data_IF_886489708716
#
_entry.id   IF_886489708716
#
_cell.length_a   1.000
_cell.length_b   1.000
_cell.length_c   1.000
_cell.angle_alpha   90.00
_cell.angle_beta   90.00
_cell.angle_gamma   90.00
#
_symmetry.space_group_name_H-M   'P 1'
#
loop_
_entity.id
_entity.type
_entity.pdbx_description
1 polymer ?
#
# COMPACT_ATOMS: atom_id res chain seq x y z
N UNK A 1 -56.25 -2.97 8.39
CA UNK A 1 -56.38 -1.51 8.79
C UNK A 1 -55.47 -1.02 7.96
N UNK A 2 -55.84 -0.26 6.84
CA UNK A 2 -56.73 1.43 6.77
C UNK A 2 -55.88 1.87 7.44
N UNK A 3 -55.64 2.80 6.21
CA UNK A 3 -56.44 4.04 5.68
C UNK A 3 -55.23 4.26 4.22
N UNK A 4 -55.85 4.17 2.91
CA UNK A 4 -55.30 5.02 1.97
C UNK A 4 -56.40 6.45 1.79
N UNK A 5 -55.43 7.41 1.18
CA UNK A 5 -56.32 8.27 0.31
C UNK A 5 -55.11 8.94 -0.41
N UNK A 6 -55.73 9.12 -1.55
CA UNK A 6 -55.03 8.92 -2.78
C UNK A 6 -55.51 10.58 -3.83
N UNK A 7 -54.89 10.66 -4.53
CA UNK A 7 -55.21 11.87 -5.81
C UNK A 7 -55.13 13.35 -5.59
N UNK A 8 -55.00 14.11 -6.45
CA UNK A 8 -54.79 14.06 -8.07
C UNK A 8 -54.27 15.65 -8.59
N UNK A 9 -53.75 15.31 -9.98
CA UNK A 9 -53.82 16.32 -10.75
C UNK A 9 -53.60 18.01 -10.47
N UNK A 10 -52.51 18.96 -11.05
CA UNK A 10 -51.72 18.92 -12.78
C UNK A 10 -52.42 20.44 -12.87
N UNK A 11 -51.10 20.85 -13.45
CA UNK A 11 -51.53 22.31 -14.50
C UNK A 11 -50.19 22.81 -14.65
N UNK A 12 -49.97 22.93 -16.09
CA UNK A 12 -48.65 23.60 -16.58
C UNK A 12 -48.85 24.90 -16.78
N UNK A 13 -47.86 25.64 -17.12
CA UNK A 13 -48.04 27.04 -18.01
C UNK A 13 -46.25 27.45 -18.11
N UNK A 14 -46.46 27.61 -19.82
CA UNK A 14 -45.10 28.31 -20.31
C UNK A 14 -45.15 29.68 -20.57
N UNK A 15 -44.15 30.35 -20.45
CA UNK A 15 -43.65 31.49 -21.34
C UNK A 15 -42.48 32.39 -20.45
N UNK A 16 -41.07 32.49 -21.46
CA UNK A 16 -40.85 32.74 -22.36
C UNK A 16 -40.08 34.04 -22.50
N UNK A 17 -38.50 33.59 -23.32
CA UNK A 17 -37.89 34.70 -23.59
C UNK A 17 -37.72 35.88 -23.51
N UNK A 18 -36.42 36.83 -22.74
CA UNK A 18 -35.99 37.87 -23.35
C UNK A 18 -34.63 37.90 -23.21
N UNK A 19 -34.43 38.82 -24.83
CA UNK A 19 -33.13 38.44 -25.71
C UNK A 19 -32.42 39.86 -24.64
N UNK A 20 -30.51 39.70 -24.74
CA UNK A 20 -30.11 40.40 -25.67
C UNK A 20 -28.27 40.37 -25.05
N UNK A 21 -27.61 40.23 -26.07
CA UNK A 21 -26.02 40.43 -25.83
C UNK A 21 -26.02 41.94 -26.69
N UNK A 22 -25.13 42.43 -27.17
CA UNK A 22 -23.60 42.64 -27.17
C UNK A 22 -22.50 43.43 -26.97
N UNK A 23 -21.36 43.21 -26.32
CA UNK A 23 -20.14 43.40 -27.11
C UNK A 23 -19.77 44.94 -25.92
N UNK A 24 -18.21 45.06 -25.66
CA UNK A 24 -17.11 44.69 -26.61
C UNK A 24 -15.92 45.69 -25.89
N UNK A 25 -14.43 44.75 -25.76
CA UNK A 25 -13.44 45.63 -26.36
C UNK A 25 -12.84 46.77 -25.01
N UNK A 26 -11.79 45.78 -24.19
CA UNK A 26 -10.36 46.41 -24.17
C UNK A 26 -9.94 47.65 -23.79
N UNK A 27 -8.99 47.48 -22.92
CA UNK A 27 -7.63 47.91 -22.49
C UNK A 27 -6.49 47.83 -21.59
N UNK A 28 -5.47 47.66 -21.81
CA UNK A 28 -4.76 47.04 -20.75
C UNK A 28 -3.81 49.09 -19.88
N UNK A 29 -3.44 48.47 -19.31
CA UNK A 29 -2.37 49.46 -17.92
C UNK A 29 -3.27 50.63 -17.43
N UNK A 30 -2.77 50.51 -16.06
CA UNK A 30 -1.43 50.76 -15.45
C UNK A 30 -1.73 50.88 -13.87
N UNK A 31 -1.13 49.83 -12.83
CA UNK A 31 -0.08 50.32 -11.87
C UNK A 31 -0.43 50.88 -10.72
N UNK A 32 0.25 50.27 -9.53
CA UNK A 32 0.24 50.21 -8.22
C UNK A 32 -0.83 50.42 -6.99
N UNK A 33 -0.69 49.30 -6.36
CA UNK A 33 -0.18 49.34 -4.91
C UNK A 33 -0.76 47.97 -4.21
N UNK A 34 0.40 47.78 -3.07
CA UNK A 34 0.44 46.63 -2.35
C UNK A 34 0.86 45.17 -2.70
N UNK A 35 2.56 45.49 -3.02
CA UNK A 35 3.16 44.47 -2.43
C UNK A 35 4.66 44.92 -1.89
N UNK A 36 4.67 44.65 -0.59
CA UNK A 36 5.56 45.09 0.53
C UNK A 36 6.46 43.39 0.54
N UNK A 37 7.85 43.56 -0.03
CA UNK A 37 8.28 43.33 0.74
C UNK A 37 9.53 42.74 2.00
N UNK A 38 9.52 40.95 1.81
CA UNK A 38 10.44 40.73 2.86
C UNK A 38 11.17 40.13 2.65
N UNK A 39 12.91 40.97 2.54
CA UNK A 39 14.03 40.44 2.25
C UNK A 39 14.59 40.63 3.14
N UNK A 40 14.80 39.90 3.89
CA UNK A 40 15.64 39.46 5.32
C UNK A 40 17.05 38.02 4.82
N UNK A 41 18.14 38.36 4.76
CA UNK A 41 19.10 38.59 5.26
C UNK A 41 19.14 36.49 6.28
N UNK A 42 20.01 36.04 5.73
CA UNK A 42 20.70 34.70 6.63
C UNK A 42 21.29 35.43 7.70
N UNK A 43 21.07 35.09 9.15
CA UNK A 43 22.13 35.28 10.16
C UNK A 43 21.84 34.34 11.03
N UNK A 44 22.80 33.36 11.01
CA UNK A 44 22.94 32.28 11.75
C UNK A 44 23.35 32.63 13.62
N UNK A 45 22.13 32.07 13.98
CA UNK A 45 22.04 32.11 15.38
C UNK A 45 22.06 30.36 15.95
N UNK A 46 23.30 30.51 16.68
CA UNK A 46 23.11 28.60 17.00
C UNK A 46 22.61 29.27 19.05
N UNK A 47 21.55 28.42 18.72
CA UNK A 47 20.77 28.27 20.15
C UNK A 47 21.04 26.79 20.78
N UNK A 48 21.82 26.77 21.79
CA UNK A 48 21.50 25.47 22.19
C UNK A 48 20.62 24.90 23.59
N UNK A 49 19.83 24.19 22.68
CA UNK A 49 18.53 23.80 24.13
C UNK A 49 19.20 22.60 24.54
N UNK A 50 19.87 23.05 25.89
CA UNK A 50 20.04 21.86 26.61
C UNK A 50 18.89 21.30 27.07
N UNK A 51 18.67 20.12 26.98
CA UNK A 51 17.40 18.97 27.79
C UNK A 51 18.22 18.61 28.95
N UNK A 52 18.03 18.78 30.39
CA UNK A 52 18.33 17.94 31.86
C UNK A 52 18.05 16.69 31.65
N UNK A 53 18.82 15.65 31.57
CA UNK A 53 18.42 14.43 31.49
C UNK A 53 18.05 14.17 32.90
N UNK A 54 17.09 13.38 33.31
CA UNK A 54 17.09 13.29 35.18
C UNK A 54 17.62 11.69 35.38
N UNK A 55 18.46 12.26 36.05
CA UNK A 55 19.70 10.79 36.58
C UNK A 55 18.56 10.16 37.25
N UNK A 56 18.15 8.45 37.34
CA UNK A 56 18.39 7.27 37.88
C UNK A 56 19.22 6.68 38.23
N UNK A 57 19.90 7.20 39.10
CA UNK A 57 20.80 6.08 40.12
C UNK A 57 20.61 4.57 40.81
N UNK A 58 20.84 3.87 40.37
CA UNK A 58 20.70 2.84 40.91
C UNK A 58 22.32 2.02 41.37
N UNK A 59 22.71 1.97 42.47
CA UNK A 59 23.44 1.31 43.40
C UNK A 59 23.75 0.03 43.23
N UNK A 60 24.59 -0.67 42.81
CA UNK A 60 25.04 -1.75 42.78
C UNK A 60 26.56 -1.55 42.76
N UNK A 61 27.43 -1.84 44.68
CA UNK A 61 28.70 -2.14 44.77
C UNK A 61 28.80 -3.47 44.57
N UNK A 62 30.03 -3.66 43.73
CA UNK A 62 31.05 -5.00 43.87
C UNK A 62 32.01 -4.99 43.21
N UNK A 63 32.68 -5.41 43.97
CA UNK A 63 34.53 -5.81 44.32
C UNK A 63 35.27 -5.85 42.75
N UNK A 64 36.15 -5.26 42.80
CA UNK A 64 37.66 -5.97 42.10
C UNK A 64 37.81 -6.88 41.81
N UNK A 65 38.07 -7.35 40.60
CA UNK A 65 39.42 -8.15 39.55
C UNK A 65 39.24 -8.58 38.58
N UNK A 66 40.40 -8.36 37.72
CA UNK A 66 41.14 -8.82 36.47
C UNK A 66 40.12 -9.42 35.61
N UNK A 67 39.74 -8.46 34.45
CA UNK A 67 39.87 -9.08 32.94
C UNK A 67 40.69 -8.20 32.05
N UNK A 68 41.70 -9.14 31.63
CA UNK A 68 42.36 -9.10 30.44
C UNK A 68 42.17 -7.97 29.62
N UNK A 69 42.43 -6.79 28.94
CA UNK A 69 42.39 -6.12 27.67
C UNK A 69 42.45 -6.87 26.74
N UNK A 70 41.24 -7.36 25.63
CA UNK A 70 41.00 -7.56 24.27
C UNK A 70 41.18 -6.49 23.47
N UNK A 71 42.00 -5.61 22.86
CA UNK A 71 42.18 -4.91 21.91
C UNK A 71 41.05 -5.26 21.01
N UNK A 72 40.03 -4.70 21.07
CA UNK A 72 38.91 -5.27 19.94
C UNK A 72 38.56 -3.71 19.09
N UNK A 73 39.71 -3.35 18.06
CA UNK A 73 39.02 -1.68 16.95
C UNK A 73 37.79 -2.46 16.81
N UNK A 74 36.90 -1.63 17.47
CA UNK A 74 35.88 -1.59 17.28
C UNK A 74 35.75 -0.07 16.75
N UNK A 75 36.12 0.45 14.91
CA UNK A 75 35.58 2.24 14.85
C UNK A 75 34.50 1.95 14.79
N UNK A 76 34.48 3.19 15.87
CA UNK A 76 33.04 3.65 16.72
C UNK A 76 32.73 4.49 15.28
N UNK A 77 32.04 4.03 14.48
CA UNK A 77 31.59 4.58 13.37
C UNK A 77 30.60 6.07 13.40
N UNK A 78 31.17 6.84 13.71
CA UNK A 78 30.47 7.96 14.34
C UNK A 78 29.49 8.65 12.82
N UNK A 79 28.19 7.89 13.19
CA UNK A 79 26.96 8.56 11.78
C UNK A 79 27.21 9.81 12.29
N UNK A 80 27.46 10.55 10.91
CA UNK A 80 26.50 11.66 10.89
C UNK A 80 25.51 12.17 11.37
N UNK A 81 24.68 12.95 12.73
CA UNK A 81 23.25 12.84 12.35
C UNK A 81 22.69 14.02 11.40
N UNK A 82 23.47 14.30 10.34
CA UNK A 82 23.14 15.35 9.72
C UNK A 82 22.93 14.44 7.92
N UNK A 83 22.69 13.45 8.22
CA UNK A 83 22.49 12.50 6.01
C UNK A 83 20.88 12.49 7.03
N UNK A 84 20.09 12.92 6.12
CA UNK A 84 18.92 12.90 6.08
C UNK A 84 18.45 11.48 4.91
N UNK A 85 18.32 10.66 5.68
CA UNK A 85 17.84 9.22 5.08
C UNK A 85 16.99 9.15 3.65
N UNK A 86 17.68 8.41 2.80
CA UNK A 86 17.08 8.37 1.07
C UNK A 86 16.33 7.36 1.02
N UNK A 87 16.08 5.96 1.73
CA UNK A 87 15.37 5.46 1.79
C UNK A 87 13.78 5.96 2.33
N UNK A 88 13.06 5.64 2.45
CA UNK A 88 11.82 6.27 2.27
C UNK A 88 10.67 4.61 3.29
N UNK A 89 9.54 4.98 3.94
CA UNK A 89 9.43 4.16 5.21
C UNK A 89 7.99 4.42 4.37
N UNK A 90 7.00 3.39 3.91
CA UNK A 90 5.64 3.53 4.00
C UNK A 90 4.71 2.83 5.24
N UNK A 91 4.36 2.81 6.01
CA UNK A 91 3.59 2.79 7.30
C UNK A 91 1.81 2.49 6.80
N UNK A 92 1.88 0.97 6.70
CA UNK A 92 -0.38 0.78 6.73
C UNK A 92 -0.51 1.87 7.95
N UNK A 93 -1.78 2.26 8.27
CA UNK A 93 -2.57 3.22 8.94
C UNK A 93 -3.91 2.32 9.56
N UNK A 94 -3.66 1.75 10.88
CA UNK A 94 -4.97 0.64 11.03
C UNK A 94 -5.16 1.17 12.37
N UNK A 95 -6.18 0.48 13.24
CA UNK A 95 -6.66 0.13 14.71
C UNK A 95 -5.58 0.91 15.55
N UNK A 96 -4.24 0.49 15.40
CA UNK A 96 -3.31 0.65 15.95
C UNK A 96 -2.28 1.93 16.07
N UNK A 97 -2.59 1.96 14.92
CA UNK A 97 -1.79 3.25 14.42
C UNK A 97 -2.68 4.62 13.69
N UNK A 98 -4.15 4.80 13.92
CA UNK A 98 -5.07 5.98 13.67
C UNK A 98 -5.12 6.64 14.79
N UNK A 99 -4.83 6.81 15.61
CA UNK A 99 -4.67 8.10 16.89
C UNK A 99 -3.65 9.39 16.61
N UNK A 100 -4.28 10.17 16.66
CA UNK A 100 -3.34 11.38 16.72
C UNK A 100 -1.54 11.44 17.02
N UNK A 101 -2.00 10.68 18.15
CA UNK A 101 -0.46 10.92 18.71
C UNK A 101 0.35 9.90 18.08
N UNK A 102 -0.27 8.48 18.01
CA UNK A 102 0.39 7.90 17.28
C UNK A 102 0.95 8.10 15.85
N UNK A 103 0.05 8.62 14.80
CA UNK A 103 0.58 9.07 13.51
C UNK A 103 1.51 9.90 13.76
N UNK A 104 1.42 10.93 14.33
CA UNK A 104 2.82 12.05 14.75
C UNK A 104 4.03 11.19 15.54
N UNK A 105 4.28 10.55 16.50
CA UNK A 105 4.59 9.80 16.61
C UNK A 105 5.60 8.93 15.27
N UNK A 106 4.52 7.92 14.78
CA UNK A 106 5.39 7.47 13.34
C UNK A 106 5.82 8.52 12.52
N UNK A 107 5.28 9.69 11.90
CA UNK A 107 6.41 10.53 11.34
C UNK A 107 7.63 10.78 11.84
N UNK A 108 7.72 11.29 13.62
CA UNK A 108 8.61 11.43 14.04
C UNK A 108 9.96 10.58 14.06
N UNK A 109 9.81 9.18 13.86
CA UNK A 109 9.94 8.09 14.05
C UNK A 109 10.65 7.55 12.58
N UNK A 110 10.42 8.38 11.51
CA UNK A 110 10.70 8.67 10.26
C UNK A 110 9.47 7.76 9.32
N UNK A 111 8.16 7.61 9.42
CA UNK A 111 7.53 7.51 8.47
C UNK A 111 7.35 8.47 6.93
N UNK A 112 7.26 8.04 5.82
CA UNK A 112 7.36 9.10 4.69
C UNK A 112 5.97 9.19 4.30
N UNK A 113 4.94 7.76 4.12
CA UNK A 113 4.01 8.27 3.51
C UNK A 113 3.03 6.78 4.37
N UNK A 114 1.77 7.64 4.68
CA UNK A 114 0.47 6.97 5.42
C UNK A 114 -0.12 6.15 4.18
N UNK A 115 -0.13 4.90 4.36
CA UNK A 115 -0.77 3.80 3.80
C UNK A 115 -2.34 3.67 3.94
N UNK A 116 -3.11 3.70 3.91
CA UNK A 116 -4.66 3.72 3.81
C UNK A 116 -5.36 2.26 2.79
N UNK A 117 -5.41 0.92 3.43
CA UNK A 117 -5.70 -0.11 2.95
C UNK A 117 -7.44 -0.08 2.59
N UNK A 118 -7.71 0.05 1.50
CA UNK A 118 -8.97 -0.20 1.21
C UNK A 118 -10.04 -1.52 1.63
N UNK A 119 -9.13 -2.29 1.55
CA UNK A 119 -9.63 -3.66 1.99
C UNK A 119 -10.30 -3.55 2.99
N UNK A 120 -9.82 -2.55 4.10
CA UNK A 120 -10.34 -2.34 5.48
C UNK A 120 -11.18 -0.93 5.70
N UNK A 121 -11.72 -1.46 6.52
CA UNK A 121 -12.31 0.44 7.34
C UNK A 121 -13.34 0.72 5.95
N UNK A 122 -13.63 2.14 6.24
CA UNK A 122 -14.65 2.83 5.52
C UNK A 122 -13.98 3.93 5.35
N UNK A 123 -14.54 4.85 4.56
CA UNK A 123 -14.60 6.15 4.05
C UNK A 123 -14.25 7.14 5.02
N UNK A 124 -15.16 7.11 6.11
CA UNK A 124 -15.27 7.74 7.18
C UNK A 124 -13.85 8.00 8.07
N UNK A 125 -13.67 6.55 8.01
CA UNK A 125 -12.49 6.45 9.02
C UNK A 125 -10.79 6.27 8.50
N UNK A 126 -10.68 6.56 7.24
CA UNK A 126 -10.01 7.01 6.17
C UNK A 126 -9.62 8.38 6.36
N UNK A 127 -11.01 8.86 5.82
CA UNK A 127 -10.95 10.50 5.97
C UNK A 127 -10.39 10.89 7.09
N UNK A 128 -10.56 10.57 8.62
CA UNK A 128 -10.35 10.84 9.89
C UNK A 128 -8.74 10.98 9.94
N UNK A 129 -8.19 9.89 9.09
CA UNK A 129 -6.93 9.50 9.42
C UNK A 129 -5.75 10.63 8.06
N UNK A 130 -6.49 10.98 6.75
CA UNK A 130 -6.38 12.05 6.08
C UNK A 130 -6.30 13.24 6.83
N UNK A 131 -7.09 13.58 7.80
CA UNK A 131 -7.90 14.57 7.84
C UNK A 131 -6.06 15.11 8.89
N UNK A 132 -5.99 13.83 9.83
CA UNK A 132 -4.59 13.95 11.24
C UNK A 132 -3.26 14.17 10.22
N UNK A 133 -2.83 13.43 9.23
CA UNK A 133 -2.11 13.74 8.54
C UNK A 133 -1.81 14.92 7.71
N UNK A 134 -3.17 15.30 7.31
CA UNK A 134 -2.95 16.97 6.60
C UNK A 134 -2.26 17.90 7.95
N UNK A 135 -2.94 17.58 9.20
CA UNK A 135 -2.71 18.48 10.24
C UNK A 135 -1.52 18.20 10.85
N UNK A 136 -1.05 17.03 10.44
CA UNK A 136 0.51 17.10 11.25
C UNK A 136 1.44 17.90 9.85
N UNK A 137 1.16 17.45 8.41
CA UNK A 137 1.75 18.57 7.69
C UNK A 137 1.61 19.96 7.81
N UNK A 138 0.63 20.74 7.88
CA UNK A 138 0.34 21.74 8.84
C UNK A 138 1.53 22.72 9.63
N UNK A 139 2.14 21.80 10.25
CA UNK A 139 2.89 22.25 11.68
C UNK A 139 4.53 21.96 10.98
N UNK A 140 4.59 21.50 10.44
CA UNK A 140 6.62 21.79 9.62
C UNK A 140 6.30 21.26 7.91
N UNK A 141 7.21 22.45 7.56
CA UNK A 141 7.70 22.75 6.17
C UNK A 141 8.48 21.68 5.90
N UNK A 142 9.26 21.08 6.41
CA UNK A 142 10.44 20.04 5.99
C UNK A 142 9.91 18.70 6.32
N UNK A 143 9.21 18.60 7.35
CA UNK A 143 8.72 16.81 7.41
C UNK A 143 7.10 16.84 6.48
N UNK A 144 7.41 16.74 5.59
CA UNK A 144 5.90 16.10 5.11
C UNK A 144 5.94 14.55 4.76
N UNK A 145 4.48 13.90 5.31
CA UNK A 145 4.26 12.49 5.13
C UNK A 145 2.97 12.61 4.36
N UNK A 146 3.28 11.64 3.13
CA UNK A 146 2.97 11.54 1.91
C UNK A 146 1.69 10.72 2.20
N UNK A 147 0.39 10.82 1.68
CA UNK A 147 -0.97 9.84 2.07
C UNK A 147 -0.81 9.02 0.26
N UNK A 148 -1.07 8.01 0.87
CA UNK A 148 -0.95 6.49 -0.21
C UNK A 148 -2.40 6.00 0.13
N UNK A 149 -3.26 5.43 -1.39
CA UNK A 149 -4.49 5.04 -1.35
C UNK A 149 -4.30 3.66 -1.63
N UNK A 150 -4.48 2.60 -1.02
CA UNK A 150 -4.06 1.19 -1.68
C UNK A 150 -5.37 0.40 -1.91
N UNK A 151 -5.43 0.20 -2.97
CA UNK A 151 -7.07 -0.51 -3.80
C UNK A 151 -7.08 -1.71 -3.23
N UNK A 152 -8.40 -2.49 -3.57
CA UNK A 152 -8.77 -3.75 -2.52
C UNK A 152 -8.51 -4.31 -4.06
N UNK A 153 -8.68 -4.51 -4.88
CA UNK A 153 -9.07 -4.88 -6.51
C UNK A 153 -9.52 -5.99 -6.20
N UNK A 154 -9.00 -7.21 -7.28
CA UNK A 154 -10.91 -8.28 -7.82
C UNK A 154 -9.97 -9.18 -6.26
N UNK A 155 -11.02 -9.37 -5.99
CA UNK A 155 -10.65 -10.63 -4.90
C UNK A 155 -11.78 -11.77 -4.90
N UNK A 156 -11.18 -13.25 -4.76
CA UNK A 156 -12.06 -14.03 -4.72
C UNK A 156 -11.84 -14.73 -3.52
N UNK A 157 -13.36 -15.17 -3.10
CA UNK A 157 -13.26 -15.48 -1.37
C UNK A 157 -14.51 -16.64 -1.33
N UNK A 158 -14.01 -17.47 -0.10
CA UNK A 158 -15.20 -18.61 -0.09
C UNK A 158 -16.46 -17.28 0.42
N UNK A 159 -16.99 -18.47 0.96
CA UNK A 159 -18.89 -18.09 1.22
C UNK A 159 -18.69 -17.64 2.78
N UNK A 160 -19.96 -17.77 3.54
CA UNK A 160 -19.97 -17.74 4.83
C UNK A 160 -19.88 -19.10 5.42
N UNK A 161 -19.61 -19.23 6.39
CA UNK A 161 -19.43 -20.54 7.16
C UNK A 161 -20.06 -20.46 8.51
N UNK A 162 -21.01 -21.36 9.26
CA UNK A 162 -21.31 -21.45 10.09
C UNK A 162 -20.97 -21.54 11.01
N UNK A 163 -19.59 -22.19 11.45
CA UNK A 163 -18.57 -22.32 12.50
C UNK A 163 -16.96 -22.94 11.41
N UNK A 164 -16.06 -22.81 11.86
CA UNK A 164 -15.14 -22.90 11.58
C UNK A 164 -14.33 -24.69 10.89
N UNK A 165 -14.30 -24.48 9.66
CA UNK A 165 -14.69 -26.24 9.09
C UNK A 165 -12.90 -26.50 9.04
N UNK A 166 -13.16 -27.44 9.63
CA UNK A 166 -11.43 -28.47 10.17
C UNK A 166 -10.84 -29.06 8.71
N UNK A 167 -9.81 -28.71 7.99
CA UNK A 167 -9.72 -29.47 6.47
C UNK A 167 -8.81 -30.28 6.94
N UNK A 168 -8.90 -31.60 6.87
CA UNK A 168 -7.71 -32.25 7.06
C UNK A 168 -7.07 -33.07 5.51
N UNK A 169 -5.34 -33.05 5.89
CA UNK A 169 -4.84 -33.57 4.20
C UNK A 169 -5.48 -34.83 3.83
N UNK A 170 -5.42 -34.98 2.54
CA UNK A 170 -6.42 -36.09 1.82
C UNK A 170 -7.91 -35.82 2.03
N UNK A 171 -8.44 -35.42 2.71
CA UNK A 171 -9.35 -34.76 2.68
C UNK A 171 -10.85 -34.81 1.95
N UNK A 172 -11.62 -34.97 0.91
CA UNK A 172 -12.39 -34.10 -0.21
C UNK A 172 -12.72 -32.96 -0.05
N UNK A 173 -13.09 -31.85 -0.86
CA UNK A 173 -13.62 -30.59 -0.33
C UNK A 173 -14.08 -29.84 -1.84
N UNK A 174 -15.34 -28.96 -1.82
CA UNK A 174 -15.95 -28.14 -3.04
C UNK A 174 -15.91 -26.91 -2.78
N UNK A 175 -15.56 -26.38 -3.49
CA UNK A 175 -16.23 -25.31 -3.72
C UNK A 175 -17.48 -25.01 -4.80
N UNK A 176 -18.43 -24.25 -5.08
CA UNK A 176 -19.48 -23.72 -5.68
C UNK A 176 -19.84 -22.16 -6.16
N UNK A 177 -20.05 -22.00 -6.90
CA UNK A 177 -20.67 -20.32 -7.83
C UNK A 177 -21.77 -20.54 -7.28
N UNK A 178 -22.79 -21.85 -6.60
CA UNK A 178 -24.18 -21.05 -5.87
C UNK A 178 -24.10 -20.52 -4.55
N UNK A 179 -24.57 -19.42 -4.46
CA UNK A 179 -24.64 -18.51 -3.84
C UNK A 179 -25.53 -19.03 -2.33
N UNK A 180 -24.96 -18.93 -0.88
CA UNK A 180 -25.39 -19.45 -0.06
C UNK A 180 -24.92 -20.91 0.41
N UNK A 181 -24.53 -21.44 -0.54
CA UNK A 181 -24.02 -23.07 0.17
C UNK A 181 -23.12 -23.59 0.85
N UNK A 182 -23.58 -24.01 2.21
CA UNK A 182 -22.34 -24.35 3.00
C UNK A 182 -22.82 -25.45 3.96
N UNK A 183 -22.00 -26.80 3.45
CA UNK A 183 -22.21 -27.89 3.89
C UNK A 183 -20.49 -28.44 5.06
N UNK A 184 -20.15 -29.27 4.98
CA UNK A 184 -19.81 -29.84 6.06
C UNK A 184 -17.79 -30.25 5.13
N UNK A 185 -18.64 -30.71 3.68
CA UNK A 185 -17.60 -30.56 2.50
C UNK A 185 -17.58 -29.94 1.43
N UNK A 186 -18.90 -28.63 1.18
CA UNK A 186 -18.47 -27.96 0.18
C UNK A 186 -18.84 -26.07 0.70
N UNK A 187 -18.02 -25.44 0.10
CA UNK A 187 -18.55 -23.98 0.29
C UNK A 187 -18.82 -23.35 -0.98
N UNK A 188 -19.69 -21.87 -0.73
CA UNK A 188 -20.09 -21.63 -2.30
C UNK A 188 -18.59 -20.50 -2.21
N UNK A 189 -18.66 -19.83 -3.36
CA UNK A 189 -17.24 -18.84 -3.98
C UNK A 189 -17.90 -17.58 -4.26
N UNK A 190 -17.41 -16.25 -3.71
CA UNK A 190 -18.20 -15.21 -4.37
C UNK A 190 -17.92 -14.56 -5.86
N UNK A 191 -17.68 -15.17 -6.56
CA UNK A 191 -17.29 -14.91 -7.84
C UNK A 191 -18.15 -16.00 -9.08
N UNK A 192 -18.62 -16.02 -10.14
CA UNK A 192 -20.14 -16.52 -10.67
C UNK A 192 -18.56 -17.27 -11.75
N UNK A 193 -17.69 -17.08 -12.30
CA UNK A 193 -17.03 -17.58 -13.47
C UNK A 193 -15.82 -18.37 -12.69
N UNK A 194 -15.75 -18.63 -11.19
CA UNK A 194 -14.88 -19.09 -10.79
C UNK A 194 -14.56 -20.32 -11.46
N UNK A 195 -15.45 -21.72 -11.63
CA UNK A 195 -15.11 -22.92 -12.56
C UNK A 195 -14.79 -22.53 -13.51
N UNK A 196 -14.79 -21.80 -14.34
CA UNK A 196 -14.03 -21.62 -15.85
C UNK A 196 -12.72 -21.11 -15.80
N UNK A 197 -12.31 -20.19 -14.24
CA UNK A 197 -10.81 -19.66 -14.26
C UNK A 197 -10.36 -21.37 -13.51
N UNK A 198 -10.57 -22.19 -13.21
CA UNK A 198 -10.00 -23.16 -12.70
C UNK A 198 -10.15 -24.52 -13.09
N UNK A 199 -8.86 -25.32 -14.03
CA UNK A 199 -8.53 -26.69 -14.62
C UNK A 199 -8.19 -28.12 -13.59
N UNK A 200 -8.30 -28.84 -14.21
CA UNK A 200 -7.58 -30.18 -13.42
C UNK A 200 -6.41 -30.17 -13.41
N UNK A 201 -6.31 -30.17 -12.27
CA UNK A 201 -4.76 -30.44 -11.83
C UNK A 201 -4.25 -29.02 -10.86
N UNK A 202 -4.82 -27.61 -11.35
CA UNK A 202 -4.63 -26.52 -10.58
C UNK A 202 -4.50 -26.74 -8.94
N UNK A 203 -4.00 -25.80 -8.87
CA UNK A 203 -4.24 -25.80 -6.92
C UNK A 203 -4.75 -24.49 -6.31
N UNK A 204 -5.81 -24.45 -5.79
CA UNK A 204 -6.42 -23.67 -5.47
C UNK A 204 -5.70 -23.48 -3.34
N UNK A 205 -5.42 -22.26 -3.51
CA UNK A 205 -4.86 -21.64 -2.52
C UNK A 205 -6.10 -20.83 -1.60
N UNK A 206 -5.60 -21.09 -0.49
CA UNK A 206 -6.66 -19.99 0.87
C UNK A 206 -5.56 -19.06 1.61
N UNK A 207 -6.01 -17.94 1.70
CA UNK A 207 -5.32 -16.94 2.48
C UNK A 207 -3.75 -16.85 2.08
N UNK A 208 -3.18 -16.78 0.78
CA UNK A 208 -1.96 -17.06 0.55
C UNK A 208 -0.89 -18.11 0.36
N UNK A 209 -2.10 -19.17 0.85
CA UNK A 209 -1.52 -20.74 0.81
C UNK A 209 -1.00 -21.34 2.26
N UNK A 210 -1.86 -20.76 3.28
CA UNK A 210 -2.15 -20.94 4.50
C UNK A 210 -2.85 -22.80 4.09
N UNK A 211 -3.72 -23.07 3.45
CA UNK A 211 -4.09 -24.49 3.28
C UNK A 211 -4.07 -24.30 1.20
N UNK A 212 -3.94 -25.43 0.71
CA UNK A 212 -3.93 -25.83 -0.40
C UNK A 212 -5.30 -26.86 -0.65
N UNK A 213 -5.75 -27.02 -1.67
CA UNK A 213 -6.36 -27.89 -2.56
C UNK A 213 -6.45 -27.99 -3.77
N UNK A 214 -5.97 -29.49 -4.21
CA UNK A 214 -5.37 -29.94 -5.59
C UNK A 214 -6.89 -29.89 -5.98
N UNK A 215 -6.90 -28.97 -7.03
CA UNK A 215 -8.10 -29.63 -8.30
C UNK A 215 -8.48 -31.08 -8.87
N UNK A 216 -9.36 -31.71 -8.66
CA UNK A 216 -9.58 -33.50 -8.94
C UNK A 216 -10.44 -33.10 -9.85
N UNK A 217 -12.25 -32.57 -10.17
CA UNK A 217 -12.52 -33.05 -11.30
C UNK A 217 -13.35 -31.22 -11.41
N UNK A 218 -14.07 -30.81 -12.10
CA UNK A 218 -14.95 -29.66 -11.99
C UNK A 218 -16.29 -30.47 -12.73
N UNK A 219 -17.79 -29.73 -12.21
CA UNK A 219 -18.55 -29.61 -12.80
C UNK A 219 -18.73 -28.43 -13.55
N UNK A 220 -20.45 -27.97 -13.81
CA UNK A 220 -20.25 -26.42 -14.15
C UNK A 220 -20.79 -25.27 -13.36
N UNK A 221 -21.00 -26.26 -11.75
CA UNK A 221 -21.27 -25.45 -11.05
C UNK A 221 -20.19 -25.49 -9.34
N UNK A 222 -19.50 -26.67 -9.50
CA UNK A 222 -19.13 -27.35 -8.49
C UNK A 222 -17.66 -27.84 -9.27
N UNK A 223 -16.13 -27.10 -8.27
CA UNK A 223 -14.98 -27.49 -8.24
C UNK A 223 -14.52 -28.67 -7.39
N UNK A 224 -14.18 -30.30 -7.39
CA UNK A 224 -14.14 -30.84 -6.87
C UNK A 224 -12.74 -30.98 -6.14
N UNK A 225 -12.06 -31.36 -4.56
CA UNK A 225 -10.86 -30.66 -4.59
C UNK A 225 -10.48 -31.67 -3.57
N UNK A 226 -9.09 -32.04 -3.51
CA UNK A 226 -8.80 -32.96 -2.19
C UNK A 226 -7.71 -31.77 -1.97
N UNK A 227 -7.79 -32.06 -0.32
CA UNK A 227 -6.48 -30.88 0.68
C UNK A 227 -5.14 -31.52 0.57
N UNK A 228 -4.56 -30.82 0.01
CA UNK A 228 -3.11 -30.70 0.14
C UNK A 228 -2.74 -30.74 1.39
N UNK A 229 -2.82 -29.37 1.93
CA UNK A 229 -2.14 -28.78 3.10
C UNK A 229 -3.66 -28.17 3.94
N UNK A 230 -4.19 -28.65 5.02
CA UNK A 230 -4.89 -28.94 5.68
C UNK A 230 -4.87 -27.80 6.90
N UNK A 231 -6.23 -26.95 7.22
CA UNK A 231 -6.27 -25.96 8.30
C UNK A 231 -7.58 -25.69 8.40
N UNK A 232 -7.86 -24.49 8.98
CA UNK A 232 -9.03 -23.81 9.51
C UNK A 232 -9.65 -22.80 8.81
N UNK A 233 -10.92 -23.40 7.73
CA UNK A 233 -11.49 -22.58 6.64
C UNK A 233 -12.50 -22.06 7.86
N UNK A 234 -12.29 -20.58 7.89
CA UNK A 234 -12.97 -19.66 8.61
C UNK A 234 -14.13 -19.03 7.18
N UNK A 235 -15.55 -18.00 7.14
CA UNK A 235 -15.89 -17.21 6.49
C UNK A 235 -15.04 -16.11 5.34
N UNK A 236 -15.25 -15.76 4.10
CA UNK A 236 -14.81 -15.04 3.39
C UNK A 236 -13.43 -14.73 2.71
N UNK A 237 -12.60 -15.97 3.00
CA UNK A 237 -11.44 -16.58 2.92
C UNK A 237 -10.71 -16.42 1.40
N UNK A 238 -9.55 -15.53 1.27
CA UNK A 238 -8.98 -15.36 0.04
C UNK A 238 -8.77 -16.41 -0.82
N UNK A 239 -9.45 -16.78 -2.00
CA UNK A 239 -8.91 -17.54 -2.76
C UNK A 239 -8.16 -17.35 -4.14
N UNK A 240 -6.49 -17.80 -4.11
CA UNK A 240 -6.02 -17.74 -5.84
C UNK A 240 -5.60 -19.30 -5.77
N UNK A 241 -5.55 -18.71 -7.35
CA UNK A 241 -5.27 -20.37 -8.48
C UNK A 241 -3.94 -20.20 -8.22
N UNK A 242 -3.01 -21.32 -8.10
CA UNK A 242 -1.53 -21.10 -7.94
C UNK A 242 -1.15 -21.01 -9.91
N UNK A 243 -0.24 -19.66 -9.94
CA UNK A 243 -0.21 -19.70 -11.42
C UNK A 243 -0.66 -18.72 -12.33
N UNK A 244 -2.05 -18.28 -11.41
CA UNK A 244 -3.33 -17.90 -12.77
C UNK A 244 -3.88 -16.90 -11.88
N UNK A 245 -4.32 -15.76 -12.74
CA UNK A 245 -4.99 -15.16 -11.58
C UNK A 245 -6.72 -15.07 -12.19
N UNK A 246 -7.28 -14.56 -11.61
CA UNK A 246 -9.02 -15.07 -11.61
C UNK A 246 -9.21 -13.80 -12.98
N UNK A 247 -10.08 -14.14 -14.22
CA UNK A 247 -10.63 -13.28 -14.98
C UNK A 247 -11.59 -11.74 -14.65
N UNK A 248 -11.43 -11.14 -13.54
CA UNK A 248 -12.36 -10.22 -13.24
C UNK A 248 -11.39 -8.85 -13.94
N UNK A 249 -11.89 -7.84 -13.57
CA UNK A 249 -11.15 -6.26 -14.01
C UNK A 249 -10.30 -6.14 -12.73
N UNK A 250 -9.16 -5.46 -13.40
CA UNK A 250 -8.06 -5.43 -11.94
C UNK A 250 -9.08 -4.04 -11.36
N UNK A 251 -9.53 -3.07 -11.87
CA UNK A 251 -9.89 -2.11 -10.87
C UNK A 251 -11.75 -1.94 -10.72
N UNK A 252 -12.09 -2.62 -9.39
CA UNK A 252 -13.84 -3.08 -9.72
C UNK A 252 -14.55 -1.04 -9.38
N UNK A 253 -15.76 -1.83 -9.27
CA UNK A 253 -16.42 -0.27 -9.11
C UNK A 253 -16.30 -0.11 -7.92
N UNK A 254 -16.16 -1.06 -6.51
CA UNK A 254 -15.79 -0.05 -5.12
C UNK A 254 -14.73 0.81 -5.54
N UNK A 255 -13.60 -0.42 -6.25
CA UNK A 255 -11.95 0.98 -6.36
C UNK A 255 -12.30 2.28 -7.21
N UNK A 256 -13.13 2.30 -7.85
CA UNK A 256 -13.58 3.55 -8.70
C UNK A 256 -13.91 4.27 -7.25
N UNK A 257 -15.09 3.99 -6.76
CA UNK A 257 -15.48 4.73 -5.50
C UNK A 257 -14.21 5.21 -4.43
N UNK A 258 -13.56 4.52 -4.26
CA UNK A 258 -12.21 4.67 -3.42
C UNK A 258 -11.65 5.45 -4.64
N UNK A 259 -11.12 5.44 -5.39
CA UNK A 259 -10.50 6.39 -6.34
C UNK A 259 -11.21 7.39 -6.59
N UNK A 260 -12.61 7.94 -6.24
CA UNK A 260 -13.02 9.23 -6.42
C UNK A 260 -12.76 9.54 -4.96
N UNK A 261 -13.01 8.91 -3.84
CA UNK A 261 -12.79 9.68 -2.56
C UNK A 261 -10.82 9.99 -2.30
N UNK A 262 -10.27 9.27 -3.51
CA UNK A 262 -8.92 9.86 -3.03
C UNK A 262 -8.57 11.33 -3.82
N UNK A 263 -9.51 11.47 -4.85
CA UNK A 263 -9.46 12.61 -5.41
C UNK A 263 -9.72 13.35 -5.04
N UNK A 264 -11.11 13.51 -4.44
CA UNK A 264 -11.57 14.42 -3.51
C UNK A 264 -10.53 14.80 -2.65
N UNK A 265 -10.28 13.77 -1.50
CA UNK A 265 -8.79 14.78 -1.00
C UNK A 265 -7.46 15.00 -1.09
N UNK A 266 -7.33 15.08 -2.33
CA UNK A 266 -5.92 15.28 -3.27
C UNK A 266 -5.06 14.04 -2.99
N UNK A 267 -5.07 12.84 -2.33
CA UNK A 267 -3.84 12.22 -2.22
C UNK A 267 -2.71 12.21 -3.11
N UNK A 268 -1.71 11.74 -2.40
CA UNK A 268 -0.54 11.99 -3.42
C UNK A 268 -0.14 10.95 -4.04
N UNK A 269 -0.82 9.26 -3.74
CA UNK A 269 -0.24 8.32 -4.39
C UNK A 269 -1.76 7.23 -4.42
N UNK A 270 -1.76 6.29 -5.48
CA UNK A 270 -2.87 5.60 -5.35
C UNK A 270 -1.46 4.60 -5.81
N UNK A 271 -1.51 2.97 -4.80
CA UNK A 271 -1.00 1.77 -5.11
C UNK A 271 -2.64 0.57 -5.64
N UNK A 272 -2.21 0.06 -7.05
CA UNK A 272 -3.15 -0.49 -7.41
C UNK A 272 -2.71 -1.59 -7.68
N UNK A 273 -3.57 -2.44 -6.84
CA UNK A 273 -4.05 -3.89 -6.80
C UNK A 273 -4.11 -5.20 -8.09
N UNK A 274 -3.58 -6.14 -8.16
CA UNK A 274 -3.68 -7.22 -9.31
C UNK A 274 -3.62 -6.64 -10.51
N UNK A 275 -2.88 -5.70 -10.54
CA UNK A 275 -2.59 -5.51 -12.33
C UNK A 275 -1.51 -6.18 -13.08
N UNK A 276 -2.51 -6.62 -13.97
CA UNK A 276 -2.04 -7.92 -15.33
C UNK A 276 -1.10 -7.26 -16.38
N UNK A 277 -1.54 -5.97 -16.90
CA UNK A 277 -1.36 -5.45 -17.95
C UNK A 277 -1.26 -4.01 -18.40
N UNK A 278 -0.86 -3.40 -18.84
CA UNK A 278 -0.28 -1.46 -19.10
C UNK A 278 -2.16 -0.81 -18.69
N UNK A 279 -2.71 -1.48 -19.91
CA UNK A 279 -4.44 -0.80 -19.90
C UNK A 279 -4.58 -0.41 -18.76
N UNK A 280 -4.96 -0.92 -18.01
CA UNK A 280 -5.42 -0.75 -16.35
C UNK A 280 -4.88 0.92 -15.63
N UNK A 281 -3.59 0.90 -16.05
CA UNK A 281 -2.57 2.15 -15.77
C UNK A 281 -2.90 3.20 -16.58
N UNK A 282 -3.15 3.31 -17.98
CA UNK A 282 -4.17 3.72 -19.01
C UNK A 282 -5.09 4.59 -18.57
N UNK A 283 -5.77 3.66 -18.32
CA UNK A 283 -7.22 4.37 -18.08
C UNK A 283 -7.26 4.95 -16.46
N UNK A 284 -6.82 4.45 -15.89
CA UNK A 284 -6.40 5.31 -14.33
C UNK A 284 -5.83 6.60 -14.59
N UNK A 285 -5.01 6.28 -15.13
CA UNK A 285 -4.02 8.18 -15.71
C UNK A 285 -4.88 8.79 -16.56
N UNK A 286 -5.40 8.57 -17.47
CA UNK A 286 -6.59 9.26 -18.04
C UNK A 286 -8.01 9.48 -17.23
N UNK A 287 -8.67 8.96 -16.32
CA UNK A 287 -9.29 9.85 -15.40
C UNK A 287 -9.05 10.26 -14.70
N UNK A 288 -7.21 9.98 -13.90
CA UNK A 288 -7.01 11.31 -13.35
C UNK A 288 -6.36 12.58 -13.97
N UNK A 289 -6.02 12.29 -15.32
CA UNK A 289 -5.95 13.99 -15.89
C UNK A 289 -7.52 14.19 -16.09
N UNK A 290 -8.52 13.36 -16.58
CA UNK A 290 -9.89 14.50 -16.73
C UNK A 290 -10.12 14.83 -15.27
N UNK A 291 -9.82 14.62 -14.45
CA UNK A 291 -10.18 15.36 -12.90
C UNK A 291 -9.28 16.65 -13.06
N UNK A 292 -8.38 16.68 -13.48
CA UNK A 292 -7.09 17.38 -13.67
C UNK A 292 -6.56 17.19 -11.72
N UNK A 293 -6.32 15.89 -11.26
CA UNK A 293 -5.61 15.50 -10.71
C UNK A 293 -4.11 15.11 -10.54
N UNK A 294 -3.06 15.28 -9.95
CA UNK A 294 -1.53 15.78 -9.82
C UNK A 294 -1.23 14.43 -8.69
N UNK A 295 -1.66 13.24 -9.02
CA UNK A 295 -1.60 11.81 -8.12
C UNK A 295 -1.38 10.73 -8.45
N UNK A 296 0.25 10.11 -8.38
CA UNK A 296 0.59 8.98 -9.12
C UNK A 296 0.51 7.68 -8.56
N UNK A 297 0.63 6.90 -9.63
CA UNK A 297 0.00 5.14 -10.08
C UNK A 297 1.29 4.46 -9.35
N UNK A 298 1.45 3.99 -8.33
CA UNK A 298 2.22 3.26 -7.92
C UNK A 298 1.77 1.43 -8.45
N UNK A 299 1.92 0.70 -9.38
CA UNK A 299 1.28 -0.67 -9.19
C UNK A 299 1.89 -1.64 -8.76
N UNK A 300 0.78 -2.85 -8.12
CA UNK A 300 1.61 -3.64 -7.29
C UNK A 300 1.73 -5.16 -8.37
N UNK A 301 2.76 -5.73 -7.84
CA UNK A 301 3.25 -6.70 -8.63
C UNK A 301 3.17 -7.54 -7.91
N UNK A 302 2.37 -8.30 -7.89
CA UNK A 302 1.36 -9.26 -7.12
C UNK A 302 0.96 -10.80 -7.19
N UNK A 303 0.85 -10.69 -8.88
CA UNK A 303 0.36 -12.10 -9.51
C UNK A 303 1.41 -12.56 -10.56
N UNK A 304 1.01 -13.89 -10.71
CA UNK A 304 2.23 -14.54 -11.69
C UNK A 304 1.92 -13.84 -13.24
N UNK A 305 0.75 -13.32 -13.48
CA UNK A 305 -0.07 -12.79 -14.47
C UNK A 305 0.74 -11.39 -14.83
N UNK A 306 0.86 -10.89 -14.00
CA UNK A 306 1.96 -9.30 -13.99
C UNK A 306 3.76 -9.76 -14.60
N UNK A 307 4.18 -11.02 -14.64
CA UNK A 307 5.43 -11.22 -14.78
C UNK A 307 5.97 -11.39 -16.43
N UNK A 308 4.88 -11.72 -17.30
CA UNK A 308 5.18 -11.61 -18.72
C UNK A 308 5.27 -10.00 -19.12
N UNK A 309 4.23 -9.24 -18.35
CA UNK A 309 4.00 -7.84 -18.72
C UNK A 309 4.83 -6.56 -18.10
N UNK A 310 6.12 -7.14 -17.08
CA UNK A 310 6.49 -6.22 -16.23
C UNK A 310 6.89 -4.81 -16.91
N UNK A 311 6.91 -5.20 -18.01
CA UNK A 311 8.04 -4.60 -18.43
C UNK A 311 6.70 -2.95 -18.89
N UNK A 312 6.00 -3.42 -19.67
CA UNK A 312 4.85 -2.29 -20.01
C UNK A 312 4.28 -2.10 -18.94
N UNK A 313 3.82 -2.66 -18.11
CA UNK A 313 3.04 -2.32 -16.70
C UNK A 313 3.89 -1.06 -15.85
N UNK A 314 5.35 -1.70 -16.19
CA UNK A 314 6.18 -0.91 -14.85
C UNK A 314 6.30 0.78 -15.92
N UNK A 315 6.30 0.20 -17.22
CA UNK A 315 6.65 1.66 -18.50
C UNK A 315 5.04 2.63 -18.02
N UNK A 316 3.77 2.39 -18.10
CA UNK A 316 2.64 2.40 -17.89
C UNK A 316 2.47 3.49 -16.63
N UNK A 317 3.29 2.83 -15.54
CA UNK A 317 2.84 3.78 -13.89
C UNK A 317 4.39 4.53 -13.72
N UNK A 318 4.26 5.22 -12.44
CA UNK A 318 4.70 6.24 -11.62
C UNK A 318 5.85 5.59 -10.71
N UNK A 319 6.03 3.94 -10.50
CA UNK A 319 6.73 3.43 -9.70
C UNK A 319 5.39 1.67 -9.62
N UNK A 320 6.37 0.94 -8.77
CA UNK A 320 5.91 -0.13 -8.90
C UNK A 320 5.94 -0.12 -7.19
N UNK A 321 5.31 -1.42 -6.87
CA UNK A 321 5.80 -2.06 -5.30
C UNK A 321 5.42 -4.16 -5.68
N UNK A 322 6.75 -4.50 -5.41
CA UNK A 322 6.81 -5.46 -5.36
C UNK A 322 6.07 -6.30 -4.16
N UNK A 323 4.91 -6.97 -3.98
CA UNK A 323 4.38 -7.21 -2.72
C UNK A 323 4.39 -8.76 -3.01
N UNK A 324 5.72 -9.12 -2.02
CA UNK A 324 6.36 -10.51 -2.04
C UNK A 324 5.23 -11.70 -1.13
N UNK A 325 4.58 -11.05 -0.80
CA UNK A 325 3.55 -12.11 0.15
C UNK A 325 2.78 -12.34 -0.70
N UNK A 326 2.21 -11.90 -1.69
CA UNK A 326 0.91 -12.23 -2.61
C UNK A 326 2.14 -12.94 -3.84
N UNK A 327 3.29 -12.48 -4.11
CA UNK A 327 3.91 -12.96 -5.26
C UNK A 327 4.72 -14.56 -5.10
N UNK A 328 4.70 -14.28 -3.18
CA UNK A 328 5.11 -15.94 -3.11
C UNK A 328 4.07 -17.02 -2.57
N UNK A 329 3.02 -16.64 -2.55
CA UNK A 329 1.51 -17.60 -2.50
C UNK A 329 1.38 -17.97 -4.08
N UNK A 330 1.14 -17.12 -4.86
CA UNK A 330 1.09 -17.34 -6.64
C UNK A 330 2.67 -18.00 -7.07
N UNK A 331 3.68 -18.16 -6.75
CA UNK A 331 5.19 -18.54 -7.37
C UNK A 331 6.27 -19.25 -6.24
N UNK A 332 6.46 -20.11 -6.86
CA UNK A 332 7.53 -20.90 -6.42
C UNK A 332 8.32 -19.76 -5.23
N UNK A 333 8.35 -19.41 -4.11
CA UNK A 333 8.90 -19.03 -2.98
C UNK A 333 10.32 -18.53 -3.12
N UNK A 334 11.36 -19.44 -3.58
CA UNK A 334 12.64 -19.02 -4.08
C UNK A 334 12.80 -18.45 -5.34
N UNK A 335 12.25 -18.32 -6.25
CA UNK A 335 11.69 -16.92 -7.41
C UNK A 335 11.42 -15.79 -6.91
N UNK A 336 10.76 -15.51 -5.90
CA UNK A 336 10.30 -14.29 -5.30
C UNK A 336 11.67 -13.79 -5.22
N UNK A 337 12.86 -13.74 -4.73
CA UNK A 337 13.92 -12.80 -4.44
C UNK A 337 14.41 -12.47 -6.00
N UNK A 338 14.73 -13.31 -6.55
CA UNK A 338 15.12 -13.08 -7.76
C UNK A 338 14.15 -12.21 -8.91
N UNK A 339 12.84 -12.05 -8.65
CA UNK A 339 11.73 -11.73 -8.92
C UNK A 339 11.97 -10.02 -8.95
N UNK A 340 12.09 -9.47 -7.08
CA UNK A 340 12.11 -8.50 -6.49
C UNK A 340 13.52 -8.26 -6.87
N UNK A 341 14.83 -8.50 -7.35
CA UNK A 341 15.76 -7.70 -7.89
C UNK A 341 15.78 -7.41 -9.74
N UNK A 342 14.72 -8.09 -10.35
CA UNK A 342 14.73 -8.04 -11.71
C UNK A 342 13.81 -6.39 -11.80
N UNK A 343 12.49 -6.44 -10.92
CA UNK A 343 11.63 -5.60 -10.54
C UNK A 343 12.10 -3.94 -10.44
N UNK A 344 13.76 -4.47 -9.79
CA UNK A 344 14.31 -3.24 -8.71
C UNK A 344 14.72 -2.76 -9.74
N UNK A 345 15.74 -3.39 -10.73
CA UNK A 345 16.77 -2.89 -11.58
C UNK A 345 15.71 -2.67 -13.24
N UNK A 346 14.79 -2.72 -13.30
CA UNK A 346 13.30 -2.53 -14.04
C UNK A 346 13.17 -0.72 -13.71
N UNK A 347 12.87 -0.27 -12.64
CA UNK A 347 12.41 0.51 -11.80
C UNK A 347 13.27 1.24 -12.06
N UNK A 348 14.79 1.11 -11.45
CA UNK A 348 15.91 1.70 -11.84
C UNK A 348 16.03 2.26 -13.02
N UNK A 349 16.06 0.94 -14.17
CA UNK A 349 16.80 1.98 -15.92
C UNK A 349 15.73 2.70 -15.76
N UNK A 350 14.32 2.61 -15.87
CA UNK A 350 13.35 3.67 -16.01
C UNK A 350 13.29 5.08 -15.08
N UNK A 351 14.22 5.06 -13.90
CA UNK A 351 14.26 6.30 -13.47
C UNK A 351 12.83 6.19 -12.52
N UNK A 352 12.00 5.24 -11.84
CA UNK A 352 10.45 5.29 -11.39
C UNK A 352 11.11 4.23 -9.98
N UNK A 353 10.71 4.97 -8.57
CA UNK A 353 10.42 4.72 -7.53
C UNK A 353 10.04 3.33 -7.45
N UNK A 354 10.92 2.34 -6.58
CA UNK A 354 10.20 0.93 -5.91
C UNK A 354 10.25 0.61 -4.68
N UNK A 355 9.01 0.11 -4.56
CA UNK A 355 8.40 -0.13 -2.87
C UNK A 355 8.59 -1.42 -2.80
N UNK A 356 9.45 -2.17 -1.75
CA UNK A 356 9.18 -3.67 -1.34
C UNK A 356 8.48 -3.60 0.08
N UNK A 357 7.43 -4.21 -0.28
CA UNK A 357 5.95 -4.40 0.46
C UNK A 357 6.47 -6.12 1.10
N UNK A 358 5.49 -6.72 2.50
CA UNK A 358 5.85 -7.48 3.36
C UNK A 358 6.68 -8.12 3.79
N UNK A 359 6.74 -9.34 4.68
CA UNK A 359 7.54 -9.69 4.95
C UNK A 359 9.04 -9.31 5.48
N UNK A 360 9.35 -7.83 5.84
CA UNK A 360 10.40 -7.37 6.14
C UNK A 360 10.67 -7.01 7.30
N UNK A 361 10.10 -7.99 8.87
CA UNK A 361 10.43 -7.38 9.97
C UNK A 361 9.58 -9.04 10.07
N UNK A 362 10.34 -9.37 12.07
CA UNK A 362 9.50 -10.51 13.09
C UNK A 362 8.36 -9.88 12.72
N UNK A 363 7.04 -11.77 12.64
CA UNK A 363 6.12 -11.68 13.11
C UNK A 363 5.11 -10.79 13.48
N UNK A 364 5.49 -10.33 15.10
CA UNK A 364 4.72 -9.54 16.21
C UNK A 364 5.19 -7.99 15.46
N UNK A 365 5.98 -8.12 14.86
CA UNK A 365 6.07 -6.34 14.69
C UNK A 365 5.22 -6.30 13.26
N UNK A 366 5.48 -7.01 12.41
CA UNK A 366 4.81 -6.66 11.02
C UNK A 366 3.08 -7.32 11.38
N UNK A 367 2.61 -8.20 12.72
CA UNK A 367 1.17 -7.95 12.87
C UNK A 367 0.85 -6.76 13.35
N UNK A 368 1.75 -5.23 13.53
CA UNK A 368 1.40 -4.54 14.38
C UNK A 368 1.09 -4.23 15.69
N UNK A 369 1.86 -5.16 16.53
CA UNK A 369 2.20 -5.13 18.14
C UNK A 369 2.85 -3.91 18.56
N UNK A 370 3.80 -3.26 17.86
CA UNK A 370 5.02 -2.35 18.12
C UNK A 370 5.51 -1.46 16.92
N UNK A 371 4.18 -0.89 16.25
CA UNK A 371 4.26 0.00 15.52
C UNK A 371 5.39 0.89 15.49
N UNK A 372 5.56 1.66 16.60
CA UNK A 372 6.57 2.64 16.45
C UNK A 372 8.18 1.89 16.35
N UNK A 373 8.10 0.63 17.53
CA UNK A 373 9.94 -0.11 17.22
C UNK A 373 9.76 -0.47 15.68
N UNK A 374 8.57 -1.06 14.57
CA UNK A 374 8.85 -1.10 13.10
C UNK A 374 9.58 -0.12 12.45
N UNK A 375 9.00 1.10 12.70
CA UNK A 375 9.80 2.13 12.14
C UNK A 375 10.90 2.33 12.43
N UNK A 376 11.28 2.18 13.75
CA UNK A 376 12.42 3.18 14.14
C UNK A 376 13.70 1.57 13.83
N UNK A 377 13.25 0.72 13.74
CA UNK A 377 13.93 -0.55 13.27
C UNK A 377 14.71 -0.42 11.84
N UNK A 378 13.05 -0.01 10.78
CA UNK A 378 13.73 0.40 9.51
C UNK A 378 14.64 1.28 9.00
N UNK A 379 14.37 2.62 9.48
CA UNK A 379 14.81 3.72 9.52
C UNK A 379 16.44 3.66 9.94
N UNK A 380 16.91 2.66 11.15
CA UNK A 380 18.02 2.13 11.20
C UNK A 380 18.30 1.46 10.03
N UNK A 381 17.33 0.43 9.64
CA UNK A 381 18.56 -0.30 8.85
C UNK A 381 18.34 0.28 7.13
N UNK A 382 17.62 1.02 6.90
CA UNK A 382 17.90 1.89 5.67
C UNK A 382 19.29 2.67 6.20
N UNK A 383 19.38 3.72 7.18
CA UNK A 383 20.52 3.91 6.83
C UNK A 383 22.25 3.03 6.64
N UNK A 384 21.90 2.23 7.75
CA UNK A 384 23.01 0.74 7.19
C UNK A 384 22.97 0.22 5.88
N UNK A 385 21.98 0.12 5.18
CA UNK A 385 22.16 -0.01 3.82
C UNK A 385 22.95 0.94 2.75
N UNK A 386 22.38 2.24 3.40
CA UNK A 386 22.67 3.33 2.59
C UNK A 386 24.36 3.57 2.55
N UNK A 387 24.72 3.63 3.99
CA UNK A 387 25.90 3.18 4.38
C UNK A 387 26.80 2.67 3.68
N UNK A 388 26.22 1.00 3.37
CA UNK A 388 27.03 0.09 2.75
C UNK A 388 26.98 -0.03 1.42
N UNK A 389 26.05 0.74 0.60
CA UNK A 389 26.19 0.88 -0.63
C UNK A 389 27.60 1.83 -1.37
N UNK A 390 28.80 1.11 -1.84
CA UNK A 390 30.11 1.49 -2.43
C UNK A 390 29.73 2.85 -3.30
N UNK A 391 30.27 4.11 -2.58
CA UNK A 391 30.51 5.34 -3.51
C UNK A 391 30.47 4.92 -4.93
N UNK A 392 30.00 4.74 -5.74
CA UNK A 392 30.67 4.68 -7.01
C UNK A 392 31.78 6.20 -7.67
N UNK A 393 32.52 6.44 -7.17
CA UNK A 393 33.27 7.81 -7.26
C UNK A 393 34.03 7.41 -8.49
N UNK A 394 34.01 6.73 -9.61
CA UNK A 394 35.11 6.14 -10.39
C UNK A 394 34.01 6.43 -11.99
N UNK A 395 33.37 6.30 -12.19
CA UNK A 395 32.86 7.16 -13.50
C UNK A 395 31.91 8.28 -13.97
N UNK A 396 32.01 9.24 -12.86
CA UNK A 396 31.88 10.71 -13.06
C UNK A 396 32.79 11.64 -14.04
N UNK A 397 33.18 11.04 -15.17
CA UNK A 397 33.63 11.65 -16.37
C UNK A 397 32.19 12.09 -17.68
N UNK A 398 32.39 13.02 -17.06
CA UNK A 398 31.49 13.87 -18.23
C UNK A 398 30.04 13.76 -18.62
N UNK A 399 28.69 14.83 -18.44
CA UNK A 399 27.93 14.88 -18.53
C UNK A 399 26.71 13.67 -18.52
N UNK A 400 26.30 13.49 -17.45
CA UNK A 400 24.90 13.24 -16.41
C UNK A 400 24.47 14.04 -15.37
N UNK A 401 22.84 14.66 -15.52
CA UNK A 401 22.84 15.00 -14.12
C UNK A 401 22.12 14.56 -12.86
N UNK A 402 22.46 15.02 -12.22
CA UNK A 402 22.70 14.34 -10.69
C UNK A 402 21.55 12.96 -10.82
N UNK A 403 21.86 11.89 -10.50
CA UNK A 403 20.93 10.96 -10.19
C UNK A 403 21.31 10.81 -9.06
N UNK A 404 20.14 11.61 -7.87
CA UNK A 404 19.54 11.16 -6.41
C UNK A 404 19.63 9.44 -6.13
N UNK A 405 20.24 8.39 -5.83
CA UNK A 405 19.83 7.65 -5.15
C UNK A 405 18.71 7.00 -5.37
N UNK A 406 17.74 6.10 -6.08
CA UNK A 406 16.92 6.28 -6.02
C UNK A 406 16.40 4.96 -4.80
N UNK A 407 15.79 5.30 -3.74
CA UNK A 407 16.20 4.31 -2.44
C UNK A 407 14.96 3.02 -2.63
N UNK A 408 15.30 1.68 -2.36
CA UNK A 408 14.49 1.11 -2.09
C UNK A 408 13.58 1.46 -0.70
N UNK A 409 11.82 1.60 -1.10
CA UNK A 409 11.14 2.45 -0.48
C UNK A 409 10.13 0.76 0.60
N UNK A 410 10.28 1.27 1.80
CA UNK A 410 9.28 0.54 2.42
C UNK A 410 8.33 0.22 2.86
N UNK A 411 7.58 -0.57 2.77
CA UNK A 411 6.42 -0.92 2.77
C UNK A 411 6.03 -2.02 4.49
N UNK A 412 5.11 -1.65 5.44
CA UNK A 412 4.69 -2.43 6.51
C UNK A 412 3.49 -2.93 6.25
N UNK A 413 2.55 -4.06 6.22
CA UNK A 413 1.54 -4.35 6.91
C UNK A 413 0.89 -4.23 8.38
N UNK A 414 -0.40 -3.50 8.07
CA UNK A 414 -0.96 -3.60 9.97
C UNK A 414 -1.84 -4.59 9.90
N UNK A 415 -1.85 -5.85 9.87
CA UNK A 415 -2.72 -7.02 9.87
C UNK A 415 -3.41 -7.44 11.74
N UNK A 416 -4.53 -7.06 11.52
CA UNK A 416 -5.27 -7.46 12.56
C UNK A 416 -6.24 -9.08 11.84
N UNK A 417 -6.27 -9.57 12.54
CA UNK A 417 -7.20 -11.16 12.82
C UNK A 417 -8.80 -10.69 13.19
N UNK A 418 -9.38 -10.42 11.62
CA UNK A 418 -10.75 -10.79 11.64
C UNK A 418 -11.14 -11.83 11.28
#
# INVERSE_FOLDING_TARGET
MATTINLSTGMSMSMSSLKSHPNRLSSTNSVNQLLFLWNRKRISTKQNLAVKSAKITDQFQGTNENRKKIDTNYSVISVNLNDRRKTKIVCTIGPSTSSREMIWKLAEAGMNVARLNMSHGDHASHQKTIDLVKEYNAQFEEKVVAIMLDTKGPEVRSGDVVRPILLKEGQKFCFTIKRGVCTEDTVSVNYDDFVNDVEVGDVILVDGGMMSLAVKSKTKDLVKCEVIDGGELKSRRHLNVRGKSANLPSITDKDWEDIKFGVDNEVDFYAVSFVKDAKVVHELKHYLNSCNADIHVIVKIESADSIPNLHSIISASDGAMVARGDLGAELPIEDVPLLQEDIIRRCHSMQKPVIVATNMLESETAHGKYPLKAVKVMHTVALRTESSQPINSTLRGQFAPAQEPYGCNVCFPSYHNG
#
